data_IF_331005728262
#
_entry.id   IF_331005728262
#
_cell.length_a   1.000
_cell.length_b   1.000
_cell.length_c   1.000
_cell.angle_alpha   90.00
_cell.angle_beta   90.00
_cell.angle_gamma   90.00
#
_symmetry.space_group_name_H-M   'P 1'
#
loop_
_entity.id
_entity.type
_entity.pdbx_description
1 polymer ?
#
# COMPACT_ATOMS: atom_id res chain seq x y z
N UNK A 1 -27.65 -19.03 5.63
CA UNK A 1 -26.21 -18.04 6.37
C UNK A 1 -26.01 -17.61 5.54
N UNK A 2 -26.22 -16.66 5.32
CA UNK A 2 -25.57 -15.43 4.12
C UNK A 2 -24.78 -14.90 5.09
N UNK A 3 -23.35 -15.32 5.06
CA UNK A 3 -21.92 -14.92 6.01
C UNK A 3 -21.96 -13.45 5.04
N UNK A 4 -21.97 -12.62 5.47
CA UNK A 4 -21.49 -11.11 4.64
C UNK A 4 -20.04 -11.25 5.47
N UNK A 5 -19.17 -11.71 4.54
CA UNK A 5 -17.70 -11.45 4.54
C UNK A 5 -17.81 -9.49 4.70
N UNK A 6 -17.34 -8.94 5.75
CA UNK A 6 -16.81 -7.59 5.57
C UNK A 6 -16.03 -7.78 4.51
N UNK A 7 -15.61 -7.46 3.71
CA UNK A 7 -14.77 -6.67 2.47
C UNK A 7 -14.32 -5.78 3.03
N UNK A 8 -13.32 -6.05 3.90
CA UNK A 8 -12.08 -4.51 4.14
C UNK A 8 -11.70 -4.63 3.65
N UNK A 9 -12.18 -3.81 2.56
CA UNK A 9 -11.06 -2.98 1.72
C UNK A 9 -9.78 -2.37 2.22
N UNK A 10 -8.76 -2.76 2.16
CA UNK A 10 -7.68 -2.72 2.26
C UNK A 10 -7.01 -1.18 1.29
N UNK A 11 -7.18 -0.29 1.87
CA UNK A 11 -6.52 0.83 0.94
C UNK A 11 -5.00 0.31 0.46
N UNK A 12 -4.83 0.32 -0.66
CA UNK A 12 -3.43 -0.13 -1.26
C UNK A 12 -2.11 0.87 -0.58
N UNK A 13 -1.79 0.69 -0.30
CA UNK A 13 -0.29 1.81 0.72
C UNK A 13 -0.47 1.25 2.07
N UNK A 14 -1.44 0.55 2.60
CA UNK A 14 -1.68 0.39 4.33
C UNK A 14 -0.59 -1.01 4.35
N UNK A 15 0.80 -0.68 4.34
CA UNK A 15 1.68 -1.61 4.51
C UNK A 15 2.18 -1.95 5.56
N UNK A 16 1.53 -1.25 6.69
CA UNK A 16 1.87 -1.79 8.29
C UNK A 16 0.56 -2.41 8.64
N UNK A 17 -0.35 -2.32 8.23
CA UNK A 17 -2.07 -2.78 8.41
C UNK A 17 -2.21 -2.56 9.59
N UNK A 18 -2.26 -0.89 9.78
CA UNK A 18 -3.12 -0.17 11.15
C UNK A 18 -4.59 -0.34 10.14
N UNK A 19 -4.62 0.16 9.36
CA UNK A 19 -5.98 0.21 8.74
C UNK A 19 -5.87 1.52 7.98
N UNK A 20 -4.88 2.54 7.80
CA UNK A 20 -4.59 3.56 7.86
C UNK A 20 -3.70 3.96 6.61
N UNK A 21 -3.37 4.73 5.66
CA UNK A 21 -2.52 4.87 4.72
C UNK A 21 -1.55 6.36 4.65
N UNK A 22 -0.14 6.16 5.70
CA UNK A 22 0.16 7.81 6.34
C UNK A 22 1.41 7.35 6.01
N UNK A 23 2.14 8.00 6.68
CA UNK A 23 3.65 8.32 6.58
C UNK A 23 4.40 7.24 7.12
N UNK A 24 3.98 6.38 8.06
CA UNK A 24 4.43 4.87 8.51
C UNK A 24 4.89 3.97 7.57
N UNK A 25 3.40 3.96 6.38
CA UNK A 25 3.40 3.20 5.20
C UNK A 25 4.74 3.61 4.22
N UNK A 26 4.83 5.16 4.16
CA UNK A 26 6.28 5.48 3.77
C UNK A 26 7.32 5.31 3.74
N UNK A 27 7.71 4.76 5.04
CA UNK A 27 8.80 4.05 5.42
C UNK A 27 8.99 2.94 5.05
N UNK A 28 7.55 1.81 4.75
CA UNK A 28 8.23 0.57 4.67
C UNK A 28 7.90 0.48 3.00
N UNK A 29 7.49 1.62 1.99
CA UNK A 29 7.86 1.80 1.06
C UNK A 29 9.48 2.26 0.13
N UNK A 30 9.97 2.59 1.36
CA UNK A 30 10.69 3.54 0.86
C UNK A 30 12.24 2.61 1.64
N UNK A 31 11.61 1.55 2.36
CA UNK A 31 12.46 0.57 2.61
C UNK A 31 12.59 -0.44 1.51
N UNK A 32 11.28 -1.12 0.97
CA UNK A 32 11.90 -2.12 -0.50
C UNK A 32 12.04 -1.26 -1.53
N UNK A 33 12.52 0.49 -1.93
CA UNK A 33 12.69 0.49 -2.67
C UNK A 33 14.75 0.52 -2.53
N UNK A 34 14.86 0.68 -4.33
CA UNK A 34 14.31 0.50 -5.08
C UNK A 34 14.23 -1.06 -6.03
N UNK A 35 13.72 -2.45 -5.04
CA UNK A 35 14.17 -3.21 -4.86
C UNK A 35 13.66 -4.65 -6.03
N UNK A 36 13.70 -5.85 -6.63
CA UNK A 36 13.44 -6.25 -7.63
C UNK A 36 13.45 -7.66 -7.57
N UNK A 37 12.84 -8.01 -6.43
CA UNK A 37 12.78 -9.47 -6.19
C UNK A 37 10.91 -9.60 -5.69
N UNK A 38 10.49 -10.98 -5.44
CA UNK A 38 9.32 -11.40 -5.28
C UNK A 38 9.51 -11.55 -3.88
N UNK A 39 7.92 -11.07 -3.58
CA UNK A 39 7.26 -10.95 -2.31
C UNK A 39 7.58 -9.74 -1.62
N UNK A 40 7.72 -8.54 -2.23
CA UNK A 40 7.75 -6.98 -2.36
C UNK A 40 6.39 -6.66 -2.09
N UNK A 41 5.57 -6.65 -0.81
CA UNK A 41 4.64 -5.67 -0.12
C UNK A 41 4.47 -4.42 -0.94
N UNK A 42 5.29 -3.51 -1.04
CA UNK A 42 4.83 -2.37 -1.96
C UNK A 42 5.33 -2.46 -3.28
N UNK A 43 4.94 -3.59 -3.37
CA UNK A 43 5.11 -4.06 -5.52
C UNK A 43 3.42 -3.69 -5.67
N UNK A 44 3.04 -1.91 -5.67
CA UNK A 44 1.55 -2.08 -6.35
C UNK A 44 0.93 -2.17 -8.00
N UNK A 45 2.45 -1.51 -8.51
CA UNK A 45 2.24 -1.31 -10.21
C UNK A 45 2.34 -2.67 -11.11
N UNK A 46 3.19 -3.40 -10.22
CA UNK A 46 3.81 -5.12 -11.16
C UNK A 46 4.38 -4.81 -12.55
N UNK A 47 5.32 -4.04 -12.53
CA UNK A 47 6.45 -3.93 -13.79
C UNK A 47 7.55 -4.45 -12.91
N UNK A 48 8.03 -5.25 -12.09
CA UNK A 48 9.12 -5.95 -11.38
C UNK A 48 9.72 -5.41 -10.92
N UNK A 49 9.37 -4.04 -10.00
CA UNK A 49 10.25 -3.12 -9.16
C UNK A 49 9.61 -2.45 -8.47
N UNK A 50 9.97 -2.07 -7.56
CA UNK A 50 9.28 -1.00 -6.03
C UNK A 50 9.87 0.19 -6.91
N UNK A 51 9.10 1.07 -7.75
CA UNK A 51 9.39 2.37 -8.13
C UNK A 51 8.77 3.51 -8.19
N UNK A 52 8.68 4.68 -9.05
CA UNK A 52 7.87 6.08 -9.11
C UNK A 52 6.53 5.74 -9.46
N UNK A 53 6.08 4.18 -10.21
CA UNK A 53 4.63 3.61 -10.04
C UNK A 53 4.18 3.66 -8.84
N UNK A 54 4.64 2.74 -8.12
CA UNK A 54 4.56 2.05 -6.85
C UNK A 54 3.98 3.72 -5.93
N UNK A 55 5.37 4.10 -5.83
CA UNK A 55 4.76 5.51 -5.31
C UNK A 55 3.80 6.52 -5.50
N UNK A 56 3.69 6.46 -7.04
CA UNK A 56 2.01 7.19 -7.37
C UNK A 56 1.16 6.40 -6.96
N UNK A 57 0.75 4.91 -7.16
CA UNK A 57 -0.31 4.64 -6.39
C UNK A 57 -0.50 4.73 -5.10
N UNK A 58 0.92 4.55 -3.72
CA UNK A 58 0.60 4.95 -2.73
C UNK A 58 0.43 6.69 -2.72
N UNK A 59 0.80 7.25 -3.29
CA UNK A 59 0.45 8.94 -3.17
C UNK A 59 -0.69 8.85 -3.24
N UNK A 60 -1.78 8.29 -4.35
CA UNK A 60 -3.51 8.42 -4.47
C UNK A 60 -4.05 8.34 -3.49
N UNK A 61 -3.57 7.13 -2.79
CA UNK A 61 -4.35 6.18 -1.45
C UNK A 61 -4.33 7.27 -0.30
N UNK A 62 -3.14 7.47 -0.11
CA UNK A 62 -2.55 9.00 1.09
C UNK A 62 -3.31 10.27 1.05
N UNK A 63 -3.80 10.73 -0.15
CA UNK A 63 -4.48 11.85 -0.42
C UNK A 63 -6.16 11.60 -0.37
N UNK A 64 -6.44 10.51 -0.71
CA UNK A 64 -7.77 10.21 -1.07
C UNK A 64 -8.96 9.90 0.35
N UNK A 65 -7.68 9.59 1.34
CA UNK A 65 -8.50 9.98 2.78
C UNK A 65 -8.88 8.08 3.20
N UNK A 66 -8.03 7.47 2.69
CA UNK A 66 -7.66 6.17 4.01
C UNK A 66 -6.49 6.53 5.18
N UNK A 67 -5.90 8.08 5.09
CA UNK A 67 -5.66 8.73 6.12
C UNK A 67 -6.44 8.40 7.15
N UNK A 68 -6.03 7.91 8.38
CA UNK A 68 -6.58 8.22 10.05
C UNK A 68 -6.23 9.61 10.60
N UNK A 69 -7.41 10.34 10.90
CA UNK A 69 -7.86 11.43 11.66
C UNK A 69 -6.26 11.99 12.76
#
# INVERSE_FOLDING_TARGET
>A
MSGDVFSIDVPAGDFDCDGCVEFDDLAVLVGEWPEEHSGLITYLYGNGKVDLNDFAIFAENYWSGASCP
#
